data_IF_719963203805
#
_entry.id   IF_719963203805
#
_cell.length_a   1.000
_cell.length_b   1.000
_cell.length_c   1.000
_cell.angle_alpha   90.00
_cell.angle_beta   90.00
_cell.angle_gamma   90.00
#
_symmetry.space_group_name_H-M   'P 1'
#
loop_
_entity.id
_entity.type
_entity.pdbx_description
1 polymer ?
#
# COMPACT_ATOMS: atom_id res chain seq x y z
N UNK A 1 -12.27 10.71 -0.19
CA UNK A 1 -10.76 10.34 0.12
C UNK A 1 -10.26 11.58 1.33
N UNK A 2 -9.92 10.84 2.55
CA UNK A 2 -9.44 11.88 3.10
C UNK A 2 -7.44 12.15 3.13
N UNK A 3 -6.68 12.69 3.07
CA UNK A 3 -5.16 12.73 2.70
C UNK A 3 -5.14 13.42 4.24
N UNK A 4 -4.04 12.73 4.64
CA UNK A 4 -3.23 12.77 5.62
C UNK A 4 -1.68 13.04 5.74
N UNK A 5 -0.43 13.94 6.13
CA UNK A 5 0.74 13.90 5.88
C UNK A 5 1.09 13.41 7.80
N UNK A 6 1.47 12.44 7.33
CA UNK A 6 1.98 11.84 8.90
C UNK A 6 3.21 11.10 8.86
N UNK A 7 3.80 11.28 9.74
CA UNK A 7 5.43 10.49 10.22
C UNK A 7 4.75 8.92 10.01
N UNK A 8 5.47 8.32 9.85
CA UNK A 8 4.72 6.61 9.90
C UNK A 8 5.73 6.05 11.47
N UNK A 9 4.68 5.54 12.25
CA UNK A 9 5.16 5.34 13.66
C UNK A 9 5.23 3.65 13.11
N UNK A 10 4.00 2.82 12.26
CA UNK A 10 3.88 1.87 12.10
C UNK A 10 3.40 1.40 10.87
N UNK A 11 4.92 1.56 10.24
CA UNK A 11 4.51 1.20 8.82
C UNK A 11 4.76 -0.20 8.70
N UNK A 12 4.75 -1.14 7.49
CA UNK A 12 4.51 -2.43 7.73
C UNK A 12 6.13 -2.49 7.65
N UNK A 13 6.89 -3.69 8.13
CA UNK A 13 8.47 -3.85 7.96
C UNK A 13 8.19 -4.55 6.31
N UNK A 14 9.24 -4.77 5.77
CA UNK A 14 9.95 -5.47 4.50
C UNK A 14 10.39 -6.34 4.32
N UNK A 15 9.68 -7.19 4.76
CA UNK A 15 10.22 -8.39 4.61
C UNK A 15 9.61 -9.57 3.55
N UNK A 16 10.35 -10.68 3.19
CA UNK A 16 10.47 -11.68 1.83
C UNK A 16 8.71 -12.32 2.43
N UNK A 17 8.08 -12.63 1.28
CA UNK A 17 6.86 -13.46 1.50
C UNK A 17 5.60 -12.80 2.25
N UNK A 18 4.72 -13.06 2.35
CA UNK A 18 3.82 -12.46 3.22
C UNK A 18 3.99 -13.08 4.69
N UNK A 19 3.66 -12.53 5.51
CA UNK A 19 4.26 -12.63 7.04
C UNK A 19 3.10 -11.27 7.80
N UNK A 20 2.85 -12.14 8.82
CA UNK A 20 2.52 -11.37 9.78
C UNK A 20 3.72 -10.95 10.83
N UNK A 21 3.54 -9.13 11.01
CA UNK A 21 4.85 -8.82 11.10
C UNK A 21 4.47 -7.50 12.11
N UNK A 22 4.82 -7.09 13.67
CA UNK A 22 4.30 -5.61 14.14
C UNK A 22 5.36 -5.16 13.82
N UNK A 23 6.72 -5.49 13.98
CA UNK A 23 7.89 -4.45 14.11
C UNK A 23 7.57 -3.56 12.50
N UNK A 24 8.08 -2.14 12.78
CA UNK A 24 8.15 -1.42 11.53
C UNK A 24 9.57 -1.57 10.47
N UNK A 25 9.92 -1.11 9.85
CA UNK A 25 10.47 -1.59 8.89
C UNK A 25 12.03 -0.55 9.33
N UNK A 26 13.37 -1.03 9.34
CA UNK A 26 14.43 -0.35 9.95
C UNK A 26 14.45 1.26 9.25
N UNK A 27 14.34 1.12 8.04
CA UNK A 27 14.18 2.70 7.41
C UNK A 27 13.55 3.13 7.34
N UNK A 28 12.67 2.93 8.42
CA UNK A 28 11.50 3.89 8.29
C UNK A 28 11.49 4.32 9.88
N UNK A 29 12.59 3.85 10.68
CA UNK A 29 12.65 4.38 11.99
C UNK A 29 13.28 5.80 12.07
N UNK A 30 13.97 5.77 11.17
CA UNK A 30 14.68 7.24 10.71
C UNK A 30 13.51 7.95 10.38
N UNK A 31 12.27 7.99 9.91
CA UNK A 31 11.57 8.89 9.00
C UNK A 31 11.16 8.41 7.54
N UNK A 32 10.25 8.20 6.94
CA UNK A 32 10.74 8.05 5.25
C UNK A 32 10.75 9.50 5.07
N UNK A 33 11.88 9.93 4.17
CA UNK A 33 11.70 10.91 3.63
C UNK A 33 10.59 11.74 2.99
N UNK A 34 9.35 10.76 2.25
CA UNK A 34 8.39 11.18 2.16
C UNK A 34 7.22 10.17 2.16
N UNK A 35 5.65 10.45 2.44
CA UNK A 35 4.99 9.49 3.17
C UNK A 35 3.71 10.07 2.96
N UNK A 36 2.63 9.95 2.60
CA UNK A 36 1.05 10.20 2.53
C UNK A 36 0.27 8.80 2.72
N UNK A 37 -0.73 9.25 4.17
CA UNK A 37 -1.74 8.93 4.49
C UNK A 37 -2.91 9.14 3.94
N UNK A 38 -3.70 8.23 3.60
CA UNK A 38 -5.44 8.26 2.96
C UNK A 38 -5.73 7.48 3.54
N UNK A 39 -7.15 7.91 3.42
CA UNK A 39 -8.60 7.19 4.00
C UNK A 39 -9.73 7.11 3.14
N UNK A 40 -10.64 6.26 3.31
CA UNK A 40 -11.67 6.20 1.74
C UNK A 40 -12.65 5.73 2.25
N UNK A 41 -13.87 6.50 2.60
CA UNK A 41 -15.31 6.35 3.40
C UNK A 41 -15.78 5.56 3.49
N UNK A 42 -16.77 5.02 4.17
CA UNK A 42 -17.17 3.67 4.30
C UNK A 42 -18.46 3.25 3.29
N UNK A 43 -19.00 3.88 2.12
CA UNK A 43 -19.72 4.13 1.17
C UNK A 43 -19.43 3.75 -0.25
N UNK A 44 -17.88 3.97 -0.15
CA UNK A 44 -17.44 3.55 -1.88
C UNK A 44 -17.55 2.37 -2.18
N UNK A 45 -17.65 2.30 -3.14
CA UNK A 45 -17.53 0.88 -4.30
C UNK A 45 -15.94 0.47 -4.85
N UNK A 46 -15.86 -0.53 -4.34
CA UNK A 46 -14.14 -1.14 -4.70
C UNK A 46 -13.83 -0.59 -6.13
N UNK A 47 -14.82 -0.40 -7.22
CA UNK A 47 -13.84 0.37 -8.15
C UNK A 47 -14.15 1.78 -8.27
N UNK A 48 -14.59 2.31 -7.56
CA UNK A 48 -14.33 4.13 -7.02
C UNK A 48 -13.49 4.43 -6.05
N UNK A 49 -12.98 3.26 -5.07
CA UNK A 49 -12.01 3.08 -4.09
C UNK A 49 -10.71 3.08 -4.80
N UNK A 50 -10.20 2.19 -5.75
CA UNK A 50 -9.51 2.14 -7.22
C UNK A 50 -9.02 3.47 -7.74
N UNK A 51 -10.05 4.04 -8.00
CA UNK A 51 -9.87 5.15 -8.81
C UNK A 51 -9.48 6.27 -8.24
N UNK A 52 -9.93 6.32 -6.81
CA UNK A 52 -9.68 7.57 -6.05
C UNK A 52 -8.13 7.47 -5.31
N UNK A 53 -8.01 5.73 -4.88
CA UNK A 53 -6.18 5.97 -4.48
C UNK A 53 -5.47 5.96 -6.07
N UNK A 54 -6.10 5.24 -7.25
CA UNK A 54 -5.20 5.51 -8.17
C UNK A 54 -4.70 6.92 -8.51
N UNK A 55 -5.72 8.02 -8.47
CA UNK A 55 -6.05 9.54 -8.55
C UNK A 55 -4.73 10.07 -7.70
N UNK A 56 -5.26 9.72 -6.86
CA UNK A 56 -4.13 10.77 -5.55
C UNK A 56 -3.03 9.99 -5.78
N UNK A 57 -2.77 8.71 -5.60
CA UNK A 57 -0.78 7.98 -6.66
C UNK A 57 -0.21 8.92 -7.59
N UNK A 58 -1.28 9.26 -8.79
CA UNK A 58 -0.89 9.67 -9.81
C UNK A 58 -0.51 11.14 -9.11
N UNK A 59 -1.06 11.68 -8.75
CA UNK A 59 -0.70 12.98 -8.13
C UNK A 59 0.43 12.88 -7.31
N UNK A 60 0.92 12.10 -6.71
CA UNK A 60 1.71 12.19 -4.98
C UNK A 60 3.08 11.57 -5.77
N UNK A 61 3.14 10.17 -6.35
CA UNK A 61 4.12 9.15 -6.79
C UNK A 61 4.91 10.54 -7.09
N UNK A 62 4.88 11.23 -8.22
CA UNK A 62 5.82 11.71 -9.18
C UNK A 62 6.57 13.09 -8.26
N UNK A 63 6.10 13.52 -7.23
CA UNK A 63 7.04 14.09 -6.19
C UNK A 63 7.77 13.86 -5.09
N UNK A 64 7.28 12.36 -5.02
CA UNK A 64 8.20 11.69 -3.94
C UNK A 64 9.37 10.82 -4.66
N UNK A 65 9.55 10.64 -6.20
CA UNK A 65 10.38 9.98 -7.17
C UNK A 65 10.78 11.09 -8.21
N UNK A 66 11.44 12.80 -7.86
CA UNK A 66 11.92 13.88 -8.34
C UNK A 66 12.79 13.45 -8.47
N UNK A 67 13.89 13.38 -9.19
CA UNK A 67 15.29 13.00 -9.49
C UNK A 67 15.77 11.03 -9.63
N UNK A 68 14.58 10.53 -9.13
CA UNK A 68 15.09 9.27 -9.42
C UNK A 68 14.81 8.95 -10.49
N UNK A 69 16.05 8.01 -10.87
CA UNK A 69 16.00 7.60 -12.19
C UNK A 69 15.04 6.49 -12.69
N UNK A 70 14.06 6.06 -14.00
CA UNK A 70 13.10 5.34 -13.96
C UNK A 70 11.74 5.45 -13.31
N UNK A 71 11.86 6.79 -12.86
CA UNK A 71 10.32 7.59 -12.09
C UNK A 71 9.77 7.05 -12.46
N UNK A 72 9.12 7.43 -13.60
CA UNK A 72 7.74 6.69 -14.52
C UNK A 72 7.47 5.74 -14.58
N UNK A 73 8.39 4.21 -14.21
CA UNK A 73 7.86 2.85 -14.72
C UNK A 73 7.91 2.69 -13.07
N UNK A 74 8.51 2.99 -12.08
CA UNK A 74 8.50 3.20 -10.53
C UNK A 74 6.79 3.33 -10.30
N UNK A 75 6.75 4.65 -10.59
CA UNK A 75 5.49 5.50 -10.32
C UNK A 75 4.61 4.32 -11.39
N UNK A 76 3.95 4.19 -12.36
CA UNK A 76 3.02 2.79 -13.06
C UNK A 76 3.09 1.59 -12.02
N UNK A 77 4.06 1.18 -11.88
CA UNK A 77 4.49 0.11 -11.04
C UNK A 77 3.64 -0.14 -10.18
N UNK A 78 4.23 1.25 -8.74
CA UNK A 78 3.30 1.63 -7.57
C UNK A 78 2.29 1.69 -7.73
N UNK A 79 1.94 2.52 -9.02
CA UNK A 79 0.07 3.09 -8.84
C UNK A 79 -0.58 1.55 -9.22
N UNK A 80 -0.01 0.93 -10.28
CA UNK A 80 -0.75 -0.44 -10.27
C UNK A 80 -1.17 -0.93 -8.96
N UNK A 81 0.21 -1.73 -8.11
CA UNK A 81 0.15 -2.32 -6.83
C UNK A 81 -1.32 -1.80 -6.24
N UNK A 82 -1.00 -0.52 -5.84
CA UNK A 82 -1.98 0.01 -5.42
C UNK A 82 -2.81 -0.36 -5.58
N UNK A 83 -3.37 0.09 -6.37
CA UNK A 83 -4.75 0.05 -6.92
C UNK A 83 -5.81 -1.36 -6.90
N UNK A 84 -4.43 -2.46 -7.36
CA UNK A 84 -4.73 -3.90 -6.60
C UNK A 84 -5.22 -4.09 -5.36
N UNK A 85 -4.81 -3.77 -4.36
CA UNK A 85 -4.49 -3.83 -2.72
C UNK A 85 -5.66 -3.00 -2.60
N UNK A 86 -6.05 -2.06 -3.01
CA UNK A 86 -7.46 -1.42 -2.92
C UNK A 86 -8.39 -2.40 -3.06
N UNK A 87 -8.48 -2.70 -4.47
CA UNK A 87 -9.70 -3.82 -4.82
C UNK A 87 -9.71 -4.72 -3.85
N UNK A 88 -8.65 -5.69 -3.96
CA UNK A 88 -8.90 -6.62 -2.84
C UNK A 88 -9.38 -6.67 -1.63
N UNK A 89 -8.70 -5.51 -0.73
CA UNK A 89 -9.26 -4.62 0.39
C UNK A 89 -10.41 -4.13 0.33
N UNK A 90 -10.68 -3.53 -0.31
CA UNK A 90 -12.45 -3.30 -0.04
C UNK A 90 -13.80 -4.01 -0.41
N UNK A 91 -13.20 -5.13 -1.20
CA UNK A 91 -13.89 -6.39 -1.27
C UNK A 91 -14.38 -7.50 -0.14
N UNK A 92 -12.89 -7.27 0.64
CA UNK A 92 -12.66 -7.95 2.12
C UNK A 92 -12.34 -7.32 3.04
N UNK A 93 -12.77 -5.92 3.29
CA UNK A 93 -12.66 -5.51 4.04
C UNK A 93 -13.35 -5.50 5.85
N UNK A 94 -12.65 -5.67 6.45
CA UNK A 94 -12.70 -5.74 7.74
C UNK A 94 -13.74 -4.55 8.88
N UNK A 95 -13.61 -3.67 7.97
CA UNK A 95 -14.13 -1.94 8.58
C UNK A 95 -14.59 -1.50 7.66
N UNK A 96 -15.34 -0.26 8.39
CA UNK A 96 -16.43 0.58 7.32
C UNK A 96 -15.58 1.22 6.05
N UNK A 97 -14.12 1.55 6.85
CA UNK A 97 -13.13 2.82 5.97
C UNK A 97 -12.03 2.00 5.61
N UNK A 98 -11.59 2.10 4.58
CA UNK A 98 -10.14 1.73 3.97
C UNK A 98 -9.09 3.06 4.10
N UNK A 99 -8.10 2.36 4.88
CA UNK A 99 -6.85 3.27 5.39
C UNK A 99 -5.57 3.16 4.71
N UNK A 100 -5.03 3.82 3.87
CA UNK A 100 -3.87 3.46 3.04
C UNK A 100 -2.55 4.48 3.12
N UNK A 101 -1.64 3.86 2.71
CA UNK A 101 -0.33 4.89 2.73
C UNK A 101 0.42 4.40 1.96
N UNK A 102 1.42 5.39 1.42
CA UNK A 102 2.49 5.51 0.55
C UNK A 102 3.51 6.22 0.81
N UNK A 103 4.72 5.43 0.83
CA UNK A 103 6.32 6.14 1.31
C UNK A 103 7.11 5.50 0.96
N UNK A 104 8.36 6.36 0.95
CA UNK A 104 9.27 6.32 -0.32
C UNK A 104 10.36 6.84 1.10
N UNK A 105 11.28 5.55 0.66
CA UNK A 105 12.49 5.51 1.70
C UNK A 105 13.79 5.48 1.32
N UNK A 106 13.99 6.21 -0.19
CA UNK A 106 15.05 6.03 -0.85
C UNK A 106 15.26 4.99 -1.54
N UNK A 107 14.97 4.22 -1.88
CA UNK A 107 15.04 2.81 -1.84
C UNK A 107 13.65 1.96 -2.69
N UNK A 108 12.47 2.41 -1.48
CA UNK A 108 11.59 1.29 -2.44
C UNK A 108 10.49 2.40 -2.01
N UNK A 109 9.50 2.11 -3.02
CA UNK A 109 7.84 2.71 -2.79
C UNK A 109 7.39 1.74 -1.81
N UNK A 110 6.65 1.81 -1.07
CA UNK A 110 5.64 0.85 -0.04
C UNK A 110 4.70 1.18 0.02
N UNK A 111 4.08 0.33 -0.75
CA UNK A 111 2.22 1.04 -0.55
C UNK A 111 1.56 -0.15 0.74
N UNK A 112 0.54 0.59 1.46
CA UNK A 112 -0.64 -0.59 2.11
C UNK A 112 -1.50 -0.15 2.11
N UNK A 113 -2.54 -1.20 2.43
CA UNK A 113 -4.34 -0.81 2.29
C UNK A 113 -4.35 -1.73 4.10
N UNK A 114 -5.45 -1.15 4.62
CA UNK A 114 -6.04 -2.01 5.54
C UNK A 114 -7.43 -1.60 5.81
N UNK A 115 -7.87 -2.32 6.71
CA UNK A 115 -7.88 -3.48 7.30
C UNK A 115 -8.76 -4.51 6.59
N UNK A 116 -8.28 -5.50 6.27
CA UNK A 116 -8.60 -7.25 5.37
C UNK A 116 -9.46 -7.52 6.53
N UNK A 117 -10.50 -8.71 6.23
CA UNK A 117 -10.99 -9.44 7.18
C UNK A 117 -10.16 -10.91 7.28
N UNK A 118 -9.31 -10.81 6.40
CA UNK A 118 -9.28 -12.37 5.92
C UNK A 118 -7.17 -12.16 5.97
N UNK A 119 -6.81 -13.26 6.10
CA UNK A 119 -5.32 -13.57 4.75
C UNK A 119 -5.42 -13.02 3.54
N UNK A 120 -4.11 -12.61 3.57
CA UNK A 120 -4.46 -12.72 1.81
C UNK A 120 -4.67 -13.71 0.87
N UNK A 121 -5.53 -13.64 -0.02
CA UNK A 121 -5.65 -14.54 -1.07
C UNK A 121 -4.70 -14.97 -2.04
N UNK A 122 -4.53 -16.57 -1.99
CA UNK A 122 -3.46 -16.60 -3.22
C UNK A 122 -4.00 -15.81 -4.58
N UNK A 123 -3.04 -16.03 -5.05
CA UNK A 123 -3.42 -15.28 -6.66
C UNK A 123 -3.92 -16.01 -7.73
N UNK A 124 -4.24 -17.30 -7.73
CA UNK A 124 -5.43 -17.96 -7.99
C UNK A 124 -6.70 -17.76 -7.71
N UNK A 125 -7.00 -17.30 -6.40
CA UNK A 125 -8.33 -16.80 -5.99
C UNK A 125 -8.44 -15.43 -6.47
N UNK A 126 -7.46 -14.70 -6.19
CA UNK A 126 -7.48 -13.31 -6.57
C UNK A 126 -6.78 -13.19 -7.75
N UNK A 127 -7.03 -13.14 -8.93
CA UNK A 127 -6.13 -13.25 -10.43
C UNK A 127 -5.16 -11.57 -10.65
N UNK A 128 -5.42 -10.45 -9.90
CA UNK A 128 -5.02 -9.26 -9.96
C UNK A 128 -4.02 -9.00 -8.87
N UNK A 129 -3.86 -10.29 -7.76
CA UNK A 129 -2.06 -10.74 -6.72
C UNK A 129 -1.36 -11.05 -7.46
N UNK A 130 -1.47 -11.43 -9.14
CA UNK A 130 -0.07 -11.98 -10.16
C UNK A 130 -0.09 -10.65 -10.62
N UNK A 131 -0.21 -9.66 -10.92
CA UNK A 131 0.94 -8.26 -10.90
C UNK A 131 1.47 -7.81 -9.41
N UNK A 132 0.63 -8.30 -8.44
CA UNK A 132 1.11 -7.60 -6.88
C UNK A 132 2.92 -8.52 -6.74
N UNK A 133 2.52 -9.90 -7.13
CA UNK A 133 3.51 -10.61 -6.53
C UNK A 133 4.30 -10.26 -7.82
N UNK A 134 4.46 -10.17 -8.84
CA UNK A 134 5.22 -10.33 -10.12
C UNK A 134 5.87 -8.60 -9.79
N UNK A 135 5.49 -7.69 -9.79
CA UNK A 135 5.89 -6.23 -9.35
C UNK A 135 6.53 -5.66 -8.77
N UNK A 136 6.22 -6.15 -7.18
CA UNK A 136 6.49 -6.18 -5.91
C UNK A 136 7.81 -7.06 -5.40
N UNK A 137 8.69 -6.64 -5.08
CA UNK A 137 10.20 -7.11 -4.34
C UNK A 137 9.79 -7.86 -3.17
N UNK A 138 8.98 -7.62 -2.48
CA UNK A 138 8.20 -7.73 -0.98
C UNK A 138 6.72 -7.56 -1.06
N UNK A 139 6.07 -8.37 -0.44
CA UNK A 139 4.47 -8.52 -0.21
C UNK A 139 4.57 -8.86 1.55
N UNK A 140 3.58 -8.08 2.41
CA UNK A 140 3.57 -9.01 3.61
C UNK A 140 1.67 -8.38 3.90
N UNK A 141 1.74 -8.91 5.30
CA UNK A 141 0.51 -8.58 6.03
C UNK A 141 0.97 -8.26 7.35
N UNK A 142 0.45 -7.20 7.83
CA UNK A 142 0.29 -7.27 9.76
C UNK A 142 -0.95 -6.79 10.70
N UNK A 143 -0.91 -7.44 11.45
CA UNK A 143 -2.43 -6.93 12.28
C UNK A 143 -2.46 -5.39 12.58
N UNK A 144 -3.73 -5.27 11.84
CA UNK A 144 -3.95 -3.55 11.93
C UNK A 144 -4.80 -3.42 13.32
N UNK A 145 -4.85 -2.56 13.71
CA UNK A 145 -5.04 -1.52 14.92
C UNK A 145 -6.81 -1.78 14.94
N UNK A 146 -7.40 -1.84 14.18
CA UNK A 146 -8.71 -2.20 13.98
C UNK A 146 -9.37 -3.86 13.83
N UNK A 147 -8.65 -4.72 14.73
CA UNK A 147 -8.46 -5.93 14.18
C UNK A 147 -8.77 -6.67 12.64
N UNK A 148 -8.19 -6.05 11.97
CA UNK A 148 -8.46 -6.64 10.40
C UNK A 148 -6.63 -6.59 10.64
N UNK A 149 -6.43 -7.19 9.05
CA UNK A 149 -4.89 -7.21 9.06
C UNK A 149 -4.73 -6.00 7.96
N UNK A 150 -3.45 -4.96 7.94
CA UNK A 150 -2.87 -4.23 6.80
C UNK A 150 -2.22 -5.31 5.58
N UNK A 151 -2.35 -5.07 4.62
CA UNK A 151 -1.65 -5.43 3.35
C UNK A 151 -0.71 -4.77 2.48
N UNK A 152 0.66 -5.06 2.52
CA UNK A 152 1.77 -3.71 2.37
C UNK A 152 2.54 -4.75 1.26
N UNK A 153 3.17 -3.85 -0.10
CA UNK A 153 3.68 -4.22 -1.03
C UNK A 153 5.26 -2.95 -1.15
N UNK A 154 6.42 -3.50 -0.94
CA UNK A 154 7.55 -2.61 -1.49
C UNK A 154 7.90 -2.51 -3.17
N UNK A 155 7.69 -2.29 -3.59
CA UNK A 155 8.29 -1.86 -5.08
C UNK A 155 9.91 -1.23 -5.13
N UNK A 156 10.72 -1.74 -5.58
CA UNK A 156 11.82 -0.90 -5.95
C UNK A 156 12.20 0.16 -6.86
N UNK A 157 12.79 1.31 -6.42
CA UNK A 157 13.17 2.57 -7.10
C UNK A 157 14.27 2.38 -7.25
#
# INVERSE_FOLDING_TARGET
MTISDAAPHNWPPRTTAVQDKDAPAPALLGGAPSALTFSIGPDVSPVAAMEQAGAMAAMTLPRFLKGVPNAADVCAAAQAVLTELVDVTARHKASGHLVGRVAYDGAHVTVSVGDMGRTLPAPEEEPGLYLVHRVAEEVGQYAGDMGGRVTWAAVAA
#
